data_IF_593680676449
#
_entry.id   IF_593680676449
#
_cell.length_a   1.000
_cell.length_b   1.000
_cell.length_c   1.000
_cell.angle_alpha   90.00
_cell.angle_beta   90.00
_cell.angle_gamma   90.00
#
_symmetry.space_group_name_H-M   'P 1'
#
loop_
_entity.id
_entity.type
_entity.pdbx_description
1 polymer ?
#
# COMPACT_ATOMS: atom_id res chain seq x y z
N UNK A 1 1.27 -17.50 -10.01
CA UNK A 1 2.38 -16.85 -8.81
C UNK A 1 3.14 -15.85 -9.48
N UNK A 2 3.16 -14.71 -9.47
CA UNK A 2 3.51 -13.33 -9.85
C UNK A 2 4.77 -13.18 -8.83
N UNK A 3 6.05 -13.28 -9.36
CA UNK A 3 7.18 -13.05 -8.30
C UNK A 3 7.29 -11.74 -8.16
N UNK A 4 7.23 -10.57 -8.70
CA UNK A 4 6.53 -9.03 -8.06
C UNK A 4 5.16 -9.10 -7.13
N UNK A 5 4.41 -9.48 -7.51
CA UNK A 5 3.60 -9.81 -6.39
C UNK A 5 4.40 -10.39 -4.89
N UNK A 6 5.23 -11.44 -5.22
CA UNK A 6 5.61 -12.19 -3.87
C UNK A 6 6.77 -11.23 -3.22
N UNK A 7 7.68 -10.17 -4.39
CA UNK A 7 8.16 -9.32 -3.77
C UNK A 7 7.68 -7.81 -3.43
N UNK A 8 6.51 -7.54 -3.57
CA UNK A 8 5.39 -6.69 -2.87
C UNK A 8 4.91 -7.15 -1.35
N UNK A 9 4.72 -8.44 -1.19
CA UNK A 9 4.08 -8.69 -0.19
C UNK A 9 4.93 -9.07 0.92
N UNK A 10 6.10 -9.33 0.32
CA UNK A 10 7.33 -9.75 1.47
C UNK A 10 7.90 -8.18 1.89
N UNK A 11 7.61 -7.15 0.52
CA UNK A 11 8.01 -5.91 1.40
C UNK A 11 7.26 -5.23 2.00
N UNK A 12 5.99 -5.82 2.20
CA UNK A 12 4.78 -5.04 2.50
C UNK A 12 5.04 -5.32 4.06
N UNK A 13 5.21 -6.65 4.24
CA UNK A 13 5.53 -7.38 5.66
C UNK A 13 6.23 -6.82 6.31
N UNK A 14 7.43 -6.57 5.70
CA UNK A 14 8.85 -5.89 6.10
C UNK A 14 8.78 -4.28 6.34
N UNK A 15 8.29 -3.74 5.78
CA UNK A 15 8.08 -2.51 5.88
C UNK A 15 7.15 -1.58 6.82
N UNK A 16 5.84 -2.33 6.95
CA UNK A 16 4.41 -2.39 7.47
C UNK A 16 4.10 -3.61 8.34
N UNK A 17 4.60 -4.69 8.46
CA UNK A 17 4.72 -5.50 10.14
C UNK A 17 4.65 -4.99 11.01
N UNK A 18 5.52 -3.78 11.34
CA UNK A 18 5.39 -2.94 12.86
C UNK A 18 4.55 -2.04 12.84
N UNK A 19 3.60 -1.63 11.69
CA UNK A 19 2.53 -0.47 11.42
C UNK A 19 1.39 -1.00 12.87
N UNK A 20 1.11 -0.61 13.48
CA UNK A 20 -0.26 -0.62 14.30
C UNK A 20 -1.37 -1.14 13.65
N UNK A 21 -1.97 -1.89 13.17
CA UNK A 21 -3.49 -2.01 12.42
C UNK A 21 -3.27 -2.43 10.68
N UNK A 22 -1.88 -2.75 10.74
CA UNK A 22 -1.18 -3.61 9.45
C UNK A 22 -1.82 -4.75 9.30
N UNK A 23 -1.25 -5.59 10.46
CA UNK A 23 -1.41 -6.38 9.97
C UNK A 23 -0.57 -7.61 9.22
N UNK A 24 -0.63 -8.73 8.65
CA UNK A 24 -0.01 -9.65 8.22
C UNK A 24 -0.67 -9.62 6.70
N UNK A 25 0.02 -9.71 5.55
CA UNK A 25 0.47 -10.43 4.24
C UNK A 25 0.68 -11.66 3.53
N UNK A 26 -0.72 -12.22 3.41
CA UNK A 26 0.25 -13.36 2.89
C UNK A 26 1.27 -13.49 1.92
N UNK A 27 2.56 -14.10 1.79
CA UNK A 27 3.68 -14.15 0.80
C UNK A 27 3.48 -15.20 -0.21
N UNK A 28 2.66 -15.66 -0.81
CA UNK A 28 2.07 -16.88 -1.78
C UNK A 28 2.33 -16.09 -3.10
N UNK A 29 2.78 -14.99 -3.60
CA UNK A 29 3.05 -14.76 -5.15
C UNK A 29 1.73 -14.58 -5.53
N UNK A 30 0.24 -14.28 -5.00
CA UNK A 30 -0.98 -14.15 -5.64
C UNK A 30 -1.71 -12.96 -5.24
N UNK A 31 -2.16 -12.25 -6.15
CA UNK A 31 -3.22 -11.06 -6.21
C UNK A 31 -4.15 -11.73 -5.11
N UNK A 32 -4.76 -11.49 -4.25
CA UNK A 32 -5.65 -11.94 -3.58
C UNK A 32 -6.02 -10.83 -2.90
N UNK A 33 -7.44 -10.74 -2.05
CA UNK A 33 -7.65 -9.59 -1.27
C UNK A 33 -6.95 -9.32 -0.16
N UNK A 34 -6.14 -10.22 -0.23
CA UNK A 34 -5.56 -9.70 1.28
C UNK A 34 -4.47 -8.69 0.59
N UNK A 35 -3.83 -9.11 -0.44
CA UNK A 35 -2.58 -8.11 -0.81
C UNK A 35 -3.14 -7.23 -1.36
N UNK A 36 -4.48 -6.97 -1.78
CA UNK A 36 -5.05 -5.19 -1.85
C UNK A 36 -5.20 -4.52 -0.62
N UNK A 37 -5.71 -5.35 0.24
CA UNK A 37 -5.83 -4.85 1.99
C UNK A 37 -4.53 -4.36 2.32
N UNK A 38 -3.75 -5.24 1.89
CA UNK A 38 -2.45 -5.00 2.30
C UNK A 38 -1.64 -3.48 2.16
N UNK A 39 -1.88 -3.32 0.71
CA UNK A 39 -1.71 -2.57 0.14
C UNK A 39 -2.45 -0.87 -0.16
N UNK A 40 -3.57 -1.40 0.60
CA UNK A 40 -4.73 -0.01 0.96
C UNK A 40 -4.73 0.28 2.08
N UNK A 41 -3.99 -0.50 3.32
CA UNK A 41 -3.62 -0.05 4.84
C UNK A 41 -1.85 0.54 4.47
N UNK A 42 -1.17 -0.05 3.68
CA UNK A 42 -0.30 0.42 3.53
C UNK A 42 -0.04 1.68 2.65
N UNK A 43 -0.96 1.99 1.94
CA UNK A 43 -1.07 3.52 1.18
C UNK A 43 -1.76 4.45 2.22
N UNK A 44 -2.70 3.86 2.97
CA UNK A 44 -3.11 4.97 4.17
C UNK A 44 -2.14 5.34 5.26
N UNK A 45 -1.25 4.40 5.26
CA UNK A 45 0.06 4.36 6.97
C UNK A 45 0.60 5.57 5.87
N UNK A 46 0.90 5.94 4.53
CA UNK A 46 2.08 6.91 3.74
C UNK A 46 1.09 7.54 3.95
N UNK A 47 0.13 7.97 3.60
CA UNK A 47 -1.06 9.10 3.57
C UNK A 47 -1.06 9.89 4.83
N UNK A 48 -0.88 8.91 5.76
CA UNK A 48 -0.52 9.55 7.60
C UNK A 48 -1.75 9.21 8.24
N UNK A 49 -2.47 8.67 7.52
CA UNK A 49 -4.30 7.93 8.19
C UNK A 49 -3.75 7.32 9.01
N UNK A 50 -4.35 7.36 10.59
CA UNK A 50 -4.12 5.92 11.53
C UNK A 50 -4.95 5.22 11.42
N UNK A 51 -5.79 5.22 11.26
CA UNK A 51 -7.43 4.35 11.08
C UNK A 51 -6.90 3.95 9.65
N UNK A 52 -5.83 2.77 9.71
CA UNK A 52 -5.93 1.59 8.46
C UNK A 52 -7.17 1.02 8.36
N UNK A 53 -7.78 0.99 6.88
CA UNK A 53 -8.70 0.45 6.69
C UNK A 53 -9.01 -0.77 5.60
N UNK A 54 -9.99 -1.32 5.48
CA UNK A 54 -9.57 -2.58 4.18
C UNK A 54 -10.20 -1.89 2.72
N UNK A 55 -10.64 -0.95 3.07
CA UNK A 55 -11.28 -0.01 1.82
C UNK A 55 -11.07 1.11 1.54
N UNK A 56 -10.39 1.35 0.19
CA UNK A 56 -10.63 2.52 -0.40
C UNK A 56 -11.28 3.56 -0.53
N UNK A 57 -11.75 4.25 0.43
CA UNK A 57 -12.81 5.38 0.33
C UNK A 57 -12.74 6.56 0.11
N UNK A 58 -13.62 7.00 -0.22
CA UNK A 58 -13.24 9.14 -0.72
C UNK A 58 -12.55 9.36 0.28
N UNK A 59 -12.20 9.98 1.30
CA UNK A 59 -11.27 10.06 2.38
C UNK A 59 -9.78 9.94 2.12
N UNK A 60 -9.63 8.62 1.70
CA UNK A 60 -7.94 8.16 1.05
C UNK A 60 -8.06 8.82 -0.39
N UNK A 61 -9.14 8.36 -0.79
CA UNK A 61 -8.87 9.12 -2.51
C UNK A 61 -8.70 10.85 -2.28
N UNK A 62 -9.26 11.16 -1.44
CA UNK A 62 -8.82 12.85 -1.50
C UNK A 62 -7.40 13.30 -0.93
N UNK A 63 -7.32 12.34 0.00
CA UNK A 63 -5.82 12.55 0.81
C UNK A 63 -4.79 12.14 -0.58
N UNK A 64 -4.97 11.00 -1.34
CA UNK A 64 -4.31 10.54 -2.35
C UNK A 64 -4.35 11.46 -3.44
N UNK A 65 -5.28 12.73 -3.66
CA UNK A 65 -5.45 13.52 -4.75
C UNK A 65 -4.48 14.77 -4.01
N UNK A 66 -4.91 15.04 -2.57
CA UNK A 66 -3.90 16.25 -2.51
C UNK A 66 -2.70 16.22 -2.17
N UNK A 67 -2.32 14.75 -1.43
CA UNK A 67 -0.52 14.58 -1.38
C UNK A 67 0.08 13.86 -2.69
N UNK A 68 -0.61 13.43 -3.13
CA UNK A 68 0.42 12.67 -4.26
C UNK A 68 0.01 13.26 -5.43
N UNK A 69 -1.26 13.76 -6.08
CA UNK A 69 -1.20 14.09 -7.68
C UNK A 69 -0.22 15.29 -7.80
N UNK A 70 -0.48 15.94 -6.84
CA UNK A 70 0.67 17.21 -7.18
C UNK A 70 2.05 16.70 -7.03
N UNK A 71 2.48 15.65 -6.26
CA UNK A 71 3.68 15.16 -6.10
C UNK A 71 4.07 13.95 -7.10
N UNK A 72 3.49 13.33 -7.35
CA UNK A 72 3.91 12.18 -8.84
C UNK A 72 4.22 12.65 -9.70
N UNK A 73 5.72 13.13 -9.82
CA UNK A 73 5.79 13.84 -10.74
C UNK A 73 7.21 12.37 -11.30
N UNK A 74 7.24 12.45 -12.55
CA UNK A 74 8.48 11.68 -13.24
C UNK A 74 9.77 11.79 -12.33
N UNK A 75 10.18 10.79 -11.22
CA UNK A 75 11.48 10.83 -10.21
C UNK A 75 10.66 10.67 -9.01
N UNK A 76 9.44 10.76 -8.54
CA UNK A 76 9.24 10.53 -6.67
C UNK A 76 9.34 9.16 -6.24
N UNK A 77 10.43 8.84 -5.83
CA UNK A 77 10.80 8.17 -4.86
C UNK A 77 10.08 8.15 -3.55
N UNK A 78 9.02 6.89 -3.79
CA UNK A 78 7.93 7.18 -2.44
C UNK A 78 7.94 5.24 -2.23
N UNK A 79 7.69 4.72 -1.59
CA UNK A 79 7.09 3.52 -0.72
C UNK A 79 5.50 3.32 -1.88
N UNK A 80 5.21 4.54 -1.92
CA UNK A 80 3.83 4.85 -2.45
C UNK A 80 3.81 4.47 -4.18
N UNK A 81 5.13 4.50 -4.80
CA UNK A 81 5.02 4.40 -6.18
C UNK A 81 4.86 2.25 -6.46
N UNK A 82 5.66 1.71 -5.44
CA UNK A 82 5.60 0.24 -5.50
C UNK A 82 4.17 -0.63 -4.69
N UNK A 83 3.44 0.29 -4.21
CA UNK A 83 2.14 -0.04 -3.58
C UNK A 83 1.02 -0.15 -5.41
N UNK A 84 1.53 1.21 -5.37
CA UNK A 84 0.74 1.29 -7.08
C UNK A 84 0.68 -0.32 -8.17
N UNK A 85 2.42 -0.06 -8.12
CA UNK A 85 2.54 -0.95 -9.00
C UNK A 85 2.76 -2.63 -8.88
N UNK A 86 2.33 -2.59 -7.23
CA UNK A 86 1.88 -4.09 -6.97
C UNK A 86 0.46 -4.61 -6.85
N UNK A 87 -0.63 -3.10 -7.47
CA UNK A 87 -1.73 -3.44 -7.05
C UNK A 87 -2.18 -4.46 -8.11
#
# INVERSE_FOLDING_TARGET
MDEMVKETQVWLNKTYGKVSGFGKVPEDGNTGWNTVYGLTRALQHELGITDLVDNFGPSTAAKWDTQFANKVKTGFKHNVVKIIQGG
#
